data_IF_862952509396
#
_entry.id   IF_862952509396
#
_cell.length_a   1.000
_cell.length_b   1.000
_cell.length_c   1.000
_cell.angle_alpha   90.00
_cell.angle_beta   90.00
_cell.angle_gamma   90.00
#
_symmetry.space_group_name_H-M   'P 1'
#
loop_
_entity.id
_entity.type
_entity.pdbx_description
1 polymer ?
#
# COMPACT_ATOMS: atom_id res chain seq x y z
N UNK A 1 -1.85 6.37 66.71
CA UNK A 1 -2.74 6.49 65.85
C UNK A 1 -2.14 7.44 64.57
N UNK A 2 -1.87 7.86 63.72
CA UNK A 2 -1.84 6.81 62.49
C UNK A 2 -0.79 7.41 61.56
N UNK A 3 -0.04 6.23 61.37
CA UNK A 3 1.21 6.86 60.26
C UNK A 3 0.00 7.11 58.86
N UNK A 4 0.62 7.80 58.05
CA UNK A 4 0.43 7.72 56.68
C UNK A 4 1.34 7.37 55.56
N UNK A 5 1.43 6.41 55.25
CA UNK A 5 2.06 5.36 54.45
C UNK A 5 2.40 6.48 53.10
N UNK A 6 3.43 6.71 52.19
CA UNK A 6 3.90 6.34 50.40
C UNK A 6 2.13 6.33 49.75
N UNK A 7 2.22 7.04 48.92
CA UNK A 7 1.75 6.37 47.97
C UNK A 7 2.37 7.09 46.86
N UNK A 8 3.43 6.35 46.36
CA UNK A 8 3.81 6.43 45.28
C UNK A 8 3.05 6.60 43.65
N UNK A 9 3.17 7.94 43.15
CA UNK A 9 2.60 8.45 41.80
C UNK A 9 3.55 7.27 40.64
N UNK A 10 3.06 6.39 40.37
CA UNK A 10 3.72 5.77 39.32
C UNK A 10 3.25 6.37 37.78
N UNK A 11 4.30 6.96 37.79
CA UNK A 11 4.29 7.76 36.46
C UNK A 11 3.85 6.42 35.78
N UNK A 12 2.95 5.64 35.31
CA UNK A 12 2.92 4.98 34.16
C UNK A 12 3.04 5.86 32.81
N UNK A 13 4.75 5.93 32.38
CA UNK A 13 4.93 5.98 31.07
C UNK A 13 4.33 4.48 30.23
N UNK A 14 2.76 5.66 29.43
CA UNK A 14 2.31 4.80 28.43
C UNK A 14 4.05 4.75 27.71
N UNK A 15 4.86 3.81 27.51
CA UNK A 15 5.10 3.43 26.49
C UNK A 15 4.33 3.58 25.02
N UNK A 16 4.54 4.84 24.71
CA UNK A 16 3.85 5.28 23.01
C UNK A 16 4.34 3.74 22.30
N UNK A 17 3.30 2.74 22.10
CA UNK A 17 3.65 1.68 21.53
C UNK A 17 3.18 2.18 19.91
N UNK A 18 4.18 2.90 19.26
CA UNK A 18 3.47 3.03 17.42
C UNK A 18 2.88 1.89 16.84
N UNK A 19 1.65 2.25 16.82
CA UNK A 19 0.81 1.17 15.81
C UNK A 19 1.83 0.21 14.83
N UNK A 20 2.17 -0.62 14.62
CA UNK A 20 3.25 -1.64 13.64
C UNK A 20 2.28 -1.52 12.53
N UNK A 21 2.40 -1.10 11.32
CA UNK A 21 1.82 -0.94 10.11
C UNK A 21 1.05 -2.60 9.44
N UNK A 22 0.05 -1.96 9.34
CA UNK A 22 -0.49 -3.87 8.50
C UNK A 22 -0.19 -3.89 7.08
N UNK A 23 0.94 -4.52 6.89
CA UNK A 23 1.12 -4.92 5.91
C UNK A 23 1.93 -6.73 5.82
N UNK A 24 2.09 -6.94 4.71
CA UNK A 24 2.88 -8.77 4.48
C UNK A 24 4.24 -8.50 5.24
N UNK A 25 4.82 -7.72 4.68
CA UNK A 25 6.20 -7.56 5.22
C UNK A 25 6.69 -8.12 6.67
N UNK A 26 5.89 -7.56 7.79
CA UNK A 26 6.43 -7.46 9.04
C UNK A 26 5.09 -8.89 9.59
N UNK A 27 4.48 -9.61 8.61
CA UNK A 27 4.14 -10.59 9.22
C UNK A 27 3.90 -11.24 10.44
N UNK A 28 5.00 -11.61 10.73
CA UNK A 28 5.70 -12.24 11.58
C UNK A 28 4.94 -11.27 13.14
N UNK A 29 5.24 -10.07 12.61
CA UNK A 29 4.29 -9.26 14.48
C UNK A 29 2.83 -9.01 14.05
N UNK A 30 2.43 -9.21 12.69
CA UNK A 30 0.88 -9.31 12.67
C UNK A 30 -0.33 -10.84 13.39
N UNK A 31 -1.31 -10.14 14.07
CA UNK A 31 -2.27 -11.48 13.95
C UNK A 31 -2.59 -11.96 13.29
N UNK A 32 -2.89 -13.46 12.51
CA UNK A 32 -3.24 -14.83 12.14
C UNK A 32 -4.19 -14.08 10.91
N UNK A 33 -5.57 -13.39 11.74
CA UNK A 33 -6.67 -13.00 11.31
C UNK A 33 -6.16 -11.74 10.18
N UNK A 34 -5.44 -11.18 10.95
CA UNK A 34 -4.34 -10.28 10.15
C UNK A 34 -3.82 -10.35 8.60
N UNK A 35 -2.84 -11.13 8.48
CA UNK A 35 -2.26 -11.94 8.01
C UNK A 35 -2.62 -12.59 6.65
N UNK A 36 -4.17 -13.32 7.07
CA UNK A 36 -5.25 -13.79 5.96
C UNK A 36 -5.53 -12.50 5.37
N UNK A 37 -6.59 -11.75 6.02
CA UNK A 37 -7.18 -10.85 5.33
C UNK A 37 -6.15 -10.10 4.27
N UNK A 38 -4.81 -9.41 4.60
CA UNK A 38 -3.82 -8.67 3.53
C UNK A 38 -3.24 -9.85 2.98
N UNK A 39 -3.55 -11.11 2.64
CA UNK A 39 -3.30 -12.13 2.18
C UNK A 39 -4.15 -11.93 1.01
N UNK A 40 -5.28 -12.13 1.11
CA UNK A 40 -6.49 -12.29 0.08
C UNK A 40 -6.61 -10.61 -0.66
N UNK A 41 -6.51 -9.65 0.43
CA UNK A 41 -6.52 -8.24 -0.17
C UNK A 41 -5.47 -8.26 -1.52
N UNK A 42 -4.42 -9.07 -1.37
CA UNK A 42 -3.42 -8.77 -2.23
C UNK A 42 -3.20 -9.66 -3.44
N UNK A 43 -4.49 -10.82 -2.94
CA UNK A 43 -4.19 -11.95 -4.15
C UNK A 43 -5.59 -10.55 -5.49
N UNK A 44 -6.74 -10.49 -4.28
CA UNK A 44 -8.07 -9.89 -5.01
C UNK A 44 -7.14 -8.27 -6.14
N UNK A 45 -6.38 -7.79 -5.44
CA UNK A 45 -5.67 -6.65 -6.24
C UNK A 45 -4.70 -6.80 -7.42
N UNK A 46 -4.16 -8.12 -7.31
CA UNK A 46 -2.98 -8.84 -8.10
C UNK A 46 -4.39 -9.02 -9.03
N UNK A 47 -5.66 -9.86 -9.08
CA UNK A 47 -6.08 -9.84 -10.01
C UNK A 47 -6.23 -8.91 -10.55
N UNK A 48 -7.11 -7.49 -10.34
CA UNK A 48 -7.43 -6.43 -11.20
C UNK A 48 -6.42 -5.83 -11.95
N UNK A 49 -4.87 -6.08 -11.42
CA UNK A 49 -3.97 -5.06 -11.37
C UNK A 49 -4.14 -6.33 -13.44
N UNK A 50 -3.66 -7.40 -13.13
CA UNK A 50 -4.07 -8.31 -14.41
C UNK A 50 -4.60 -8.24 -15.38
N UNK A 51 -5.94 -8.01 -15.07
CA UNK A 51 -7.15 -7.99 -15.89
C UNK A 51 -7.08 -6.82 -16.12
N UNK A 52 -6.76 -5.65 -16.12
CA UNK A 52 -6.62 -4.62 -15.90
C UNK A 52 -5.78 -4.55 -17.53
N UNK A 53 -4.66 -5.33 -17.17
CA UNK A 53 -3.49 -4.69 -18.39
C UNK A 53 -4.01 -5.94 -19.15
N UNK A 54 -4.86 -6.84 -19.17
CA UNK A 54 -5.25 -7.09 -20.54
C UNK A 54 -6.44 -6.81 -21.21
N UNK A 55 -7.08 -5.95 -20.78
CA UNK A 55 -8.40 -4.92 -21.34
C UNK A 55 -7.24 -3.85 -22.29
N UNK A 56 -6.31 -3.48 -21.28
CA UNK A 56 -5.30 -2.49 -21.77
C UNK A 56 -4.94 -2.95 -23.28
N UNK A 57 -4.19 -4.30 -23.28
CA UNK A 57 -3.90 -4.69 -24.89
C UNK A 57 -4.91 -4.99 -25.45
N UNK A 58 -6.19 -5.16 -25.08
CA UNK A 58 -7.27 -5.79 -25.81
C UNK A 58 -7.69 -3.91 -26.74
N UNK A 59 -8.00 -3.10 -25.80
CA UNK A 59 -8.93 -1.75 -26.64
C UNK A 59 -7.92 -0.45 -26.69
N UNK A 60 -6.93 -0.69 -25.77
CA UNK A 60 -5.80 0.46 -25.63
C UNK A 60 -5.13 0.37 -26.42
N UNK A 61 -4.43 -0.55 -27.24
CA UNK A 61 -3.62 -0.40 -28.64
C UNK A 61 -3.63 0.56 -29.72
N UNK A 62 -2.90 1.61 -30.04
CA UNK A 62 -3.13 1.90 -31.11
C UNK A 62 -2.67 1.21 -32.25
N UNK A 63 -3.94 -0.09 -32.91
CA UNK A 63 -3.15 -0.36 -34.04
C UNK A 63 -2.72 -0.05 -35.20
N UNK A 64 -3.12 1.24 -35.64
CA UNK A 64 -2.30 2.38 -36.89
C UNK A 64 -0.49 2.37 -36.13
N UNK A 65 -0.15 2.33 -35.86
CA UNK A 65 1.13 2.77 -35.17
C UNK A 65 1.49 2.19 -33.96
N UNK A 66 1.92 0.58 -34.10
CA UNK A 66 1.85 -0.02 -32.75
C UNK A 66 3.68 0.16 -32.21
N UNK A 67 4.51 0.62 -33.41
CA UNK A 67 6.01 1.18 -32.55
C UNK A 67 5.66 2.97 -32.21
N UNK A 68 4.18 3.58 -32.20
CA UNK A 68 4.18 4.35 -30.99
C UNK A 68 4.86 4.40 -29.45
N UNK A 69 3.77 3.19 -28.89
CA UNK A 69 4.21 2.76 -27.84
C UNK A 69 3.03 3.62 -26.80
N UNK A 70 2.14 4.03 -27.78
CA UNK A 70 1.28 5.03 -26.97
C UNK A 70 0.19 4.23 -26.05
N UNK A 71 0.39 3.32 -26.01
CA UNK A 71 -0.58 2.06 -25.44
C UNK A 71 -1.05 2.84 -23.94
N UNK A 72 -0.29 3.55 -23.26
CA UNK A 72 -0.38 4.32 -21.99
C UNK A 72 -1.14 5.78 -21.75
N UNK A 73 -1.61 5.93 -22.94
CA UNK A 73 -1.88 7.42 -23.25
C UNK A 73 -3.80 7.04 -24.26
N UNK A 74 -3.67 6.19 -24.56
CA UNK A 74 -5.15 5.64 -25.13
C UNK A 74 -6.14 5.40 -23.93
N UNK A 75 -5.70 4.66 -22.79
CA UNK A 75 -6.78 4.74 -21.78
C UNK A 75 -6.95 5.35 -20.51
N UNK A 76 -6.36 6.85 -20.15
CA UNK A 76 -6.35 7.16 -18.65
C UNK A 76 -7.01 7.02 -17.97
N UNK A 77 -8.48 6.65 -18.13
CA UNK A 77 -9.00 5.83 -16.48
C UNK A 77 -8.71 4.88 -15.88
N UNK A 78 -8.24 3.97 -17.17
CA UNK A 78 -8.17 2.86 -16.48
C UNK A 78 -6.23 2.16 -16.43
N UNK A 79 -5.60 3.43 -16.69
CA UNK A 79 -4.10 3.99 -16.12
C UNK A 79 -4.24 4.04 -14.77
N UNK A 80 -5.01 4.74 -14.27
CA UNK A 80 -5.36 5.76 -12.74
C UNK A 80 -5.67 4.64 -11.93
N UNK A 81 -6.85 3.83 -12.22
CA UNK A 81 -7.62 2.77 -11.46
C UNK A 81 -5.98 1.80 -11.32
N UNK A 82 -5.23 1.22 -12.34
CA UNK A 82 -4.00 0.46 -12.51
C UNK A 82 -2.87 1.08 -11.69
N UNK A 83 -3.29 2.20 -11.80
CA UNK A 83 -1.95 2.96 -10.58
C UNK A 83 -2.52 3.09 -9.25
N UNK A 84 -3.84 2.87 -8.86
CA UNK A 84 -4.39 2.88 -7.55
C UNK A 84 -4.21 1.34 -6.93
N UNK A 85 -4.37 0.67 -7.95
CA UNK A 85 -4.57 -0.66 -7.45
C UNK A 85 -3.04 -0.80 -7.10
N UNK A 86 -2.15 -1.02 -7.65
CA UNK A 86 -0.64 -1.11 -7.72
C UNK A 86 0.26 -0.50 -6.86
N UNK A 87 -0.51 0.80 -5.92
CA UNK A 87 -0.04 1.53 -5.14
C UNK A 87 -0.39 0.49 -3.81
N UNK A 88 -1.92 0.05 -3.53
CA UNK A 88 -2.27 -0.34 -2.38
C UNK A 88 -1.22 -1.63 -2.27
N UNK A 89 -1.28 -2.30 -3.34
CA UNK A 89 -0.29 -3.60 -3.58
C UNK A 89 0.78 -3.75 -2.79
N UNK A 90 1.89 -2.22 -3.09
CA UNK A 90 2.86 -2.67 -2.66
C UNK A 90 2.44 -2.02 -1.31
N UNK A 91 1.98 -0.93 -0.95
CA UNK A 91 1.74 -0.77 0.19
C UNK A 91 1.27 -2.06 1.27
N UNK A 92 0.34 -2.74 0.91
CA UNK A 92 -0.13 -4.19 1.34
C UNK A 92 1.36 -5.13 1.42
N UNK A 93 1.96 -5.26 0.75
CA UNK A 93 2.99 -6.17 0.20
C UNK A 93 4.19 -6.02 1.12
N UNK A 94 4.71 -4.52 1.13
CA UNK A 94 6.29 -3.92 1.49
C UNK A 94 5.66 -2.35 2.20
N UNK A 95 4.82 -2.43 3.23
CA UNK A 95 4.59 -1.24 4.29
C UNK A 95 5.08 0.04 3.57
N UNK A 96 5.10 0.90 3.97
CA UNK A 96 6.22 2.42 3.76
C UNK A 96 7.49 1.62 3.33
N UNK A 97 8.10 0.80 3.00
CA UNK A 97 9.55 0.24 2.86
C UNK A 97 9.46 0.51 1.11
N UNK A 98 9.42 0.87 0.53
CA UNK A 98 9.61 1.15 -1.26
C UNK A 98 10.68 0.45 -1.90
N UNK A 99 11.63 0.82 -1.16
CA UNK A 99 12.77 0.35 -1.34
C UNK A 99 13.02 -1.05 -1.77
N UNK A 100 12.15 -2.27 -1.41
CA UNK A 100 11.73 -3.79 -1.38
C UNK A 100 11.02 -3.95 -2.53
N UNK A 101 10.18 -3.18 -3.37
CA UNK A 101 9.14 -2.67 -4.38
C UNK A 101 10.24 -3.33 -5.44
N UNK A 102 9.98 -4.48 -6.26
CA UNK A 102 10.70 -4.63 -7.43
C UNK A 102 10.86 -3.73 -8.30
N UNK A 103 9.99 -2.34 -8.91
CA UNK A 103 9.93 -1.33 -9.36
C UNK A 103 10.33 -0.14 -8.70
N UNK A 104 10.90 -0.21 -7.50
CA UNK A 104 11.46 1.25 -6.43
C UNK A 104 12.00 2.17 -6.97
N UNK A 105 12.76 2.24 -8.44
CA UNK A 105 13.45 3.20 -9.49
C UNK A 105 12.43 3.43 -9.73
N UNK A 106 10.98 3.44 -10.26
CA UNK A 106 9.65 3.81 -11.15
C UNK A 106 8.92 4.81 -10.30
N UNK A 107 8.80 5.00 -8.64
CA UNK A 107 8.01 5.01 -8.24
C UNK A 107 8.06 6.68 -7.73
N UNK A 108 8.93 7.73 -7.98
CA UNK A 108 8.95 8.72 -8.18
C UNK A 108 8.40 9.47 -9.67
N UNK A 109 8.86 8.36 -10.60
CA UNK A 109 8.40 8.76 -12.10
C UNK A 109 6.85 8.26 -12.33
N UNK A 110 6.34 7.16 -11.51
CA UNK A 110 4.76 6.80 -11.72
C UNK A 110 3.82 7.79 -10.78
N UNK A 111 4.15 8.31 -9.53
CA UNK A 111 3.42 8.72 -8.72
C UNK A 111 3.81 9.90 -8.77
N UNK A 112 4.70 10.73 -8.66
CA UNK A 112 5.54 12.08 -8.61
C UNK A 112 4.97 12.91 -7.38
N UNK A 113 4.36 13.59 -7.44
CA UNK A 113 4.40 14.84 -6.35
C UNK A 113 2.58 14.22 -5.64
N UNK A 114 1.98 13.33 -6.43
CA UNK A 114 0.80 12.47 -6.27
C UNK A 114 0.70 11.34 -4.68
N UNK A 115 2.21 11.44 -4.19
CA UNK A 115 3.00 10.14 -3.74
C UNK A 115 2.47 10.34 -2.12
N UNK A 116 2.69 11.45 -2.10
CA UNK A 116 2.15 12.00 -0.70
C UNK A 116 0.50 12.03 -0.38
N UNK A 117 -0.47 12.12 -1.49
CA UNK A 117 -1.81 12.07 -1.52
C UNK A 117 -1.61 10.51 -1.44
N UNK A 118 -1.09 9.64 -1.95
CA UNK A 118 -1.26 8.09 -1.97
C UNK A 118 -1.31 7.42 -0.77
N UNK A 119 0.27 8.03 0.03
CA UNK A 119 0.52 7.63 1.38
C UNK A 119 -0.41 8.38 2.21
N UNK A 120 -0.95 9.25 2.01
CA UNK A 120 -1.91 9.82 3.18
C UNK A 120 -3.67 9.34 2.95
N UNK A 121 -3.89 8.67 1.63
CA UNK A 121 -5.54 7.64 1.49
C UNK A 121 -4.97 6.23 1.46
N UNK A 122 -4.07 5.90 1.98
CA UNK A 122 -3.88 4.71 1.63
C UNK A 122 -2.80 4.28 3.07
N UNK A 123 -2.55 4.96 3.55
CA UNK A 123 -1.87 4.57 5.28
C UNK A 123 -2.54 4.12 5.70
N UNK A 124 -2.60 2.11 6.06
CA UNK A 124 -3.60 1.49 6.95
C UNK A 124 -2.97 1.93 8.19
N UNK A 125 -3.14 3.43 9.07
CA UNK A 125 -2.93 3.45 9.95
C UNK A 125 -4.44 2.36 10.70
N UNK A 126 -4.20 1.91 11.47
CA UNK A 126 -5.51 1.32 12.49
C UNK A 126 -6.83 2.35 12.40
N UNK A 127 -7.78 2.29 12.62
CA UNK A 127 -8.72 3.42 13.72
C UNK A 127 -8.54 3.22 14.85
#
# INVERSE_FOLDING_TARGET
MLSTEMTDVLFFKDDEYEPVEECLLNRAELPLKTVQRLTEQARKLGKLIRTRNRLQQQYCINREHPQLNDEFRLCPIWRNEKKVHNYQLMRIKYCADYSKWPNASKLMSTYGDNLNLYETLYAFQKP
#
